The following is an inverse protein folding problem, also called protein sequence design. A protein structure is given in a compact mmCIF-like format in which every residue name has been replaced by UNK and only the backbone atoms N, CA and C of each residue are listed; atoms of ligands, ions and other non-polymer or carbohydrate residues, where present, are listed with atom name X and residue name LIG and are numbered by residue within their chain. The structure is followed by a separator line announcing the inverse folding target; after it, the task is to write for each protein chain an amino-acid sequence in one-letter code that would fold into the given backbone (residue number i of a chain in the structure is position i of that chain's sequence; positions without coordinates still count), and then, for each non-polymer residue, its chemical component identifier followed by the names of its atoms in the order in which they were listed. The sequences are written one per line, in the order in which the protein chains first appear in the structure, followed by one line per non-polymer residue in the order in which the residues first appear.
data_IF_002914606581
#
_entry.id   IF_002914606581
#
_cell.length_a   1.000
_cell.length_b   1.000
_cell.length_c   1.000
_cell.angle_alpha   90.00
_cell.angle_beta   90.00
_cell.angle_gamma   90.00
#
_symmetry.space_group_name_H-M   'P 1'
#
loop_
_entity.id
_entity.type
_entity.pdbx_description
1 polymer ?
#
# COMPACT_ATOMS: atom_id res chain seq x y z
N UNK A 1 48.51 -0.33 -3.35
CA UNK A 1 48.27 -0.92 -4.28
C UNK A 1 46.61 -0.98 -4.00
N UNK A 2 45.74 -1.51 -4.29
CA UNK A 2 44.32 -1.70 -4.14
C UNK A 2 44.41 -3.03 -4.36
N UNK A 3 43.43 -3.72 -3.54
CA UNK A 3 43.04 -5.35 -3.82
C UNK A 3 41.05 -5.21 -4.00
N UNK A 4 40.57 -5.24 -4.95
CA UNK A 4 39.17 -5.45 -4.72
C UNK A 4 38.37 -6.98 -4.18
N UNK A 5 37.56 -7.08 -2.96
CA UNK A 5 36.79 -8.35 -2.55
C UNK A 5 35.53 -8.01 -3.67
N UNK A 6 35.54 -8.29 -4.26
CA UNK A 6 34.74 -8.63 -5.24
C UNK A 6 33.36 -9.11 -5.58
N UNK A 7 32.98 -9.64 -4.17
CA UNK A 7 32.07 -10.23 -3.45
C UNK A 7 31.40 -9.09 -2.86
N UNK A 8 32.41 -8.75 -1.67
CA UNK A 8 31.76 -7.62 -0.98
C UNK A 8 31.17 -6.07 -2.23
N UNK A 9 32.25 -5.93 -2.81
CA UNK A 9 31.89 -4.52 -3.85
C UNK A 9 30.66 -5.07 -4.87
N UNK A 10 30.28 -6.38 -5.49
CA UNK A 10 29.27 -6.52 -6.25
C UNK A 10 27.74 -6.34 -5.18
N UNK A 11 28.23 -7.10 -3.87
CA UNK A 11 26.92 -6.86 -3.06
C UNK A 11 26.54 -5.62 -2.80
N UNK A 12 27.27 -4.91 -2.08
CA UNK A 12 27.83 -3.41 -1.81
C UNK A 12 26.70 -2.53 -2.71
N UNK A 13 27.29 -2.55 -4.58
CA UNK A 13 26.69 -1.74 -5.56
C UNK A 13 25.37 -2.03 -5.84
N UNK A 14 25.00 -3.82 -5.63
CA UNK A 14 23.55 -3.86 -6.06
C UNK A 14 22.78 -3.65 -4.99
N UNK A 15 23.21 -3.00 -3.56
CA UNK A 15 22.47 -2.83 -1.96
C UNK A 15 22.15 -1.29 -2.23
N UNK A 16 23.51 -0.64 -3.14
CA UNK A 16 23.06 0.83 -3.11
C UNK A 16 22.13 1.54 -3.99
N UNK A 17 22.49 0.55 -5.33
CA UNK A 17 21.78 0.95 -6.88
C UNK A 17 20.64 0.40 -6.53
N UNK A 18 19.59 -0.64 -5.81
CA UNK A 18 18.54 -1.18 -5.96
C UNK A 18 17.68 -0.05 -4.87
N UNK A 19 18.30 0.16 -3.61
CA UNK A 19 17.28 1.02 -2.78
C UNK A 19 17.94 2.21 -3.40
N UNK A 20 19.01 3.00 -3.56
CA UNK A 20 19.03 4.62 -3.78
C UNK A 20 18.10 4.64 -5.39
N UNK A 21 18.00 3.65 -6.00
CA UNK A 21 16.47 3.85 -7.40
C UNK A 21 15.11 3.72 -6.74
N UNK A 22 15.07 2.85 -5.80
CA UNK A 22 13.75 2.95 -5.43
C UNK A 22 13.56 3.78 -4.18
N UNK A 23 14.45 4.85 -3.52
CA UNK A 23 14.59 5.79 -2.91
C UNK A 23 13.91 6.78 -3.61
N UNK A 24 14.82 6.90 -4.47
CA UNK A 24 14.29 7.58 -5.36
C UNK A 24 13.10 8.16 -6.43
N UNK A 25 12.49 6.86 -6.67
CA UNK A 25 10.99 6.68 -7.17
C UNK A 25 10.23 6.88 -6.31
N UNK A 26 10.34 6.33 -4.56
CA UNK A 26 9.58 6.55 -3.79
C UNK A 26 9.28 7.95 -3.72
N UNK A 27 10.57 8.79 -3.37
CA UNK A 27 10.72 10.46 -2.97
C UNK A 27 9.85 10.96 -3.77
N UNK A 28 9.88 10.93 -5.62
CA UNK A 28 9.28 11.53 -6.78
C UNK A 28 7.90 11.50 -6.33
N UNK A 29 7.29 10.12 -6.13
CA UNK A 29 6.14 10.17 -5.73
C UNK A 29 5.29 10.61 -5.01
N UNK A 30 6.16 10.86 -3.60
CA UNK A 30 5.81 11.40 -2.53
C UNK A 30 5.69 13.21 -2.49
N UNK A 31 6.41 13.58 -3.60
CA UNK A 31 7.20 14.99 -4.31
C UNK A 31 5.71 15.27 -4.88
N UNK A 32 5.14 14.55 -5.72
CA UNK A 32 3.96 14.59 -6.25
C UNK A 32 2.76 13.86 -5.64
N UNK A 33 3.23 13.57 -4.61
CA UNK A 33 1.62 12.99 -3.98
C UNK A 33 0.57 14.37 -3.80
N UNK A 34 -0.76 14.09 -3.90
CA UNK A 34 -2.33 14.88 -3.61
C UNK A 34 -1.86 15.33 -2.35
N UNK A 35 -1.75 16.59 -2.03
CA UNK A 35 -2.15 17.44 -0.67
C UNK A 35 -3.32 17.46 0.35
N UNK A 36 -4.36 16.82 -0.63
CA UNK A 36 -5.58 16.56 0.12
C UNK A 36 -6.07 15.28 -0.84
N UNK A 37 -7.33 14.53 -0.31
CA UNK A 37 -7.72 13.37 -0.52
C UNK A 37 -8.85 14.05 -1.63
N UNK A 38 -8.80 13.50 -2.93
CA UNK A 38 -9.90 13.51 -4.06
C UNK A 38 -11.43 12.93 -2.99
N UNK A 39 -12.28 13.70 -3.37
CA UNK A 39 -13.48 13.19 -2.63
C UNK A 39 -14.19 12.12 -4.05
N UNK A 40 -14.41 11.15 -3.83
CA UNK A 40 -15.53 10.24 -5.05
C UNK A 40 -16.15 9.37 -4.18
N UNK A 41 -17.57 9.24 -4.90
CA UNK A 41 -18.22 8.30 -4.66
C UNK A 41 -17.33 6.90 -5.01
N UNK A 42 -18.10 6.06 -4.53
CA UNK A 42 -18.01 4.21 -4.51
C UNK A 42 -17.80 3.91 -6.27
N UNK A 43 -18.63 4.49 -6.89
CA UNK A 43 -19.00 4.42 -8.36
C UNK A 43 -17.75 4.68 -9.15
N UNK A 44 -17.71 6.23 -8.48
CA UNK A 44 -16.42 7.17 -9.51
C UNK A 44 -14.62 6.34 -8.86
N UNK A 45 -15.13 5.89 -7.95
CA UNK A 45 -13.88 5.15 -7.14
C UNK A 45 -13.01 3.77 -7.74
N UNK A 46 -14.16 3.03 -7.50
CA UNK A 46 -14.24 2.13 -8.87
C UNK A 46 -13.58 2.47 -10.39
N UNK A 47 -14.18 3.62 -11.04
CA UNK A 47 -14.14 4.30 -12.17
C UNK A 47 -12.98 4.58 -12.89
N UNK A 48 -11.84 5.19 -11.69
CA UNK A 48 -11.13 6.04 -11.67
C UNK A 48 -9.97 5.85 -10.41
N UNK A 49 -9.77 5.16 -10.01
CA UNK A 49 -8.82 4.69 -8.84
C UNK A 49 -7.34 4.83 -9.35
N UNK A 50 -7.02 4.30 -10.68
CA UNK A 50 -6.15 4.53 -10.88
C UNK A 50 -5.47 6.02 -11.17
N UNK A 51 -6.30 7.15 -11.88
CA UNK A 51 -5.97 8.14 -11.56
C UNK A 51 -5.71 9.05 -10.51
N UNK A 52 -6.31 8.67 -9.08
CA UNK A 52 -6.31 9.48 -7.98
C UNK A 52 -5.82 8.63 -6.99
N UNK A 53 -4.72 8.76 -6.77
CA UNK A 53 -4.29 7.40 -5.47
C UNK A 53 -4.65 7.84 -4.03
N UNK A 54 -5.07 9.29 -3.93
CA UNK A 54 -5.74 9.83 -2.70
C UNK A 54 -7.00 9.89 -2.87
N UNK A 55 -7.81 9.14 -2.24
CA UNK A 55 -9.38 9.24 -2.30
C UNK A 55 -10.43 9.30 -0.96
N UNK A 56 -10.96 10.20 -0.78
CA UNK A 56 -11.85 9.97 0.14
C UNK A 56 -13.60 9.89 -0.40
N UNK A 57 -14.01 8.46 -0.10
CA UNK A 57 -15.00 7.96 -0.37
C UNK A 57 -15.90 8.87 0.43
N UNK A 58 -17.15 9.18 -0.31
CA UNK A 58 -18.70 10.13 0.07
C UNK A 58 -19.61 9.31 0.17
N UNK A 59 -19.79 8.31 -0.25
CA UNK A 59 -20.93 7.40 -0.12
C UNK A 59 -21.07 5.67 0.30
N UNK A 60 -21.89 5.48 0.45
CA UNK A 60 -21.87 4.03 1.28
C UNK A 60 -22.52 4.00 2.61
N UNK A 61 -22.71 2.78 2.84
CA UNK A 61 -23.12 2.47 4.26
C UNK A 61 -22.15 1.78 4.87
N UNK A 62 -21.22 2.37 6.44
CA UNK A 62 -20.33 2.11 6.77
C UNK A 62 -20.47 1.15 7.94
N UNK A 63 -20.34 -0.27 7.27
CA UNK A 63 -20.48 -0.99 8.67
C UNK A 63 -18.74 -1.85 8.78
N UNK A 64 -18.82 -1.20 10.08
CA UNK A 64 -17.55 -1.27 11.03
C UNK A 64 -17.35 -2.66 11.44
N UNK A 65 -17.48 -3.85 10.84
CA UNK A 65 -17.44 -5.16 10.85
C UNK A 65 -15.76 -5.37 9.86
N UNK A 66 -15.38 -5.97 10.81
CA UNK A 66 -13.78 -5.49 10.75
C UNK A 66 -13.54 -7.04 9.51
N UNK A 67 -12.86 -7.14 8.05
CA UNK A 67 -12.45 -7.87 7.31
C UNK A 67 -10.89 -7.81 7.24
N UNK A 68 -10.41 -8.68 8.22
CA UNK A 68 -8.63 -8.84 8.48
C UNK A 68 -8.21 -9.56 7.26
N UNK A 69 -7.17 -8.85 6.72
CA UNK A 69 -5.96 -9.72 6.53
C UNK A 69 -4.88 -9.72 7.80
N UNK A 70 -4.09 -10.79 7.77
CA UNK A 70 -2.94 -10.89 8.86
C UNK A 70 -2.21 -9.41 8.92
N UNK A 71 -2.25 -8.55 8.33
CA UNK A 71 -1.54 -7.55 8.42
C UNK A 71 -2.13 -5.99 7.85
N UNK A 72 -3.62 -5.80 7.86
CA UNK A 72 -4.40 -4.57 7.37
C UNK A 72 -5.97 -4.72 8.06
N UNK A 73 -6.24 -3.36 8.35
CA UNK A 73 -7.60 -3.49 8.63
C UNK A 73 -8.72 -3.30 7.66
N UNK A 74 -9.57 -3.79 7.06
CA UNK A 74 -10.58 -3.61 6.07
C UNK A 74 -11.81 -3.25 6.82
N UNK A 75 -12.94 -1.96 6.31
CA UNK A 75 -13.83 -1.60 6.13
C UNK A 75 -14.81 -2.62 5.28
N UNK A 76 -16.06 -2.61 5.53
CA UNK A 76 -16.75 -2.75 4.64
C UNK A 76 -17.86 -1.62 4.33
N UNK A 77 -18.15 -1.18 2.90
CA UNK A 77 -19.41 -0.30 2.81
C UNK A 77 -20.32 -0.91 1.75
N UNK A 78 -21.64 -0.54 1.74
CA UNK A 78 -22.25 -1.27 0.84
C UNK A 78 -22.92 -0.15 0.22
N UNK A 79 -22.88 -0.27 -1.54
CA UNK A 79 -22.97 0.65 -2.53
C UNK A 79 -24.47 -0.17 -2.92
N UNK A 80 -25.96 1.02 -2.93
CA UNK A 80 -26.69 0.47 -4.05
C UNK A 80 -27.57 -1.11 -3.79
N UNK A 81 -27.47 -1.83 -2.17
CA UNK A 81 -27.24 -3.41 -2.25
C UNK A 81 -26.63 -4.29 -2.90
N UNK A 82 -25.61 -3.83 -3.84
CA UNK A 82 -25.62 -4.89 -4.93
C UNK A 82 -23.77 -5.01 -5.23
N UNK A 83 -22.93 -3.99 -4.04
CA UNK A 83 -21.53 -3.85 -4.23
C UNK A 83 -21.17 -3.79 -2.58
N UNK A 84 -20.20 -4.65 -2.44
CA UNK A 84 -18.97 -4.73 -1.34
C UNK A 84 -18.29 -4.48 -1.41
N UNK A 85 -17.82 -3.03 -0.89
CA UNK A 85 -16.45 -2.55 -0.80
C UNK A 85 -15.56 -2.40 0.29
N UNK A 86 -14.02 -3.46 -0.03
CA UNK A 86 -13.29 -3.41 1.23
C UNK A 86 -12.61 -2.51 1.00
N UNK A 87 -12.22 -1.30 1.96
CA UNK A 87 -11.49 -0.58 2.24
C UNK A 87 -10.45 -1.03 3.17
N UNK A 88 -8.96 -1.22 2.87
CA UNK A 88 -8.09 -1.60 3.21
C UNK A 88 -6.90 -0.06 3.71
N UNK A 89 -6.52 -0.62 5.48
CA UNK A 89 -6.29 0.63 5.78
C UNK A 89 -4.97 -0.33 6.49
N UNK A 90 -3.53 0.23 7.02
CA UNK A 90 -2.38 -0.37 7.49
C UNK A 90 -2.55 0.10 9.46
N UNK A 91 -3.24 1.09 9.57
CA UNK A 91 -3.84 1.57 10.68
C UNK A 91 -5.25 0.71 11.25
N UNK A 92 -5.50 1.19 12.26
CA UNK A 92 -7.01 0.73 12.60
C UNK A 92 -7.54 2.05 12.72
N UNK A 93 -8.49 2.62 11.68
CA UNK A 93 -9.22 4.02 11.62
C UNK A 93 -10.02 4.22 12.59
N UNK A 94 -10.43 5.30 12.84
CA UNK A 94 -11.80 5.54 13.92
C UNK A 94 -13.05 5.02 12.67
N UNK A 95 -14.06 4.33 12.79
CA UNK A 95 -15.17 3.88 12.25
C UNK A 95 -16.67 5.23 12.65
N UNK A 96 -16.95 5.74 11.49
CA UNK A 96 -16.90 5.78 10.48
C UNK A 96 -15.16 5.99 9.75
N UNK A 97 -14.65 5.89 8.44
CA UNK A 97 -12.94 6.22 7.93
C UNK A 97 -13.23 7.71 7.89
N UNK A 98 -13.83 8.48 7.93
CA UNK A 98 -14.56 9.57 7.02
C UNK A 98 -13.39 10.60 7.26
N UNK A 99 -12.17 10.53 8.44
CA UNK A 99 -11.35 11.35 8.95
C UNK A 99 -9.92 10.92 8.34
N UNK A 100 -9.80 9.79 7.85
CA UNK A 100 -8.56 9.22 7.56
C UNK A 100 -8.57 8.58 6.13
N UNK A 101 -7.95 9.42 5.22
CA UNK A 101 -7.68 9.06 4.30
C UNK A 101 -6.47 8.31 3.95
N UNK A 102 -6.87 6.98 3.59
CA UNK A 102 -5.76 5.95 3.50
C UNK A 102 -5.41 5.83 2.14
N UNK A 103 -4.21 5.51 1.55
CA UNK A 103 -2.86 6.24 0.29
C UNK A 103 -3.44 5.62 -0.94
N UNK A 104 -2.75 5.49 -1.97
CA UNK A 104 -2.82 4.72 -3.36
C UNK A 104 -4.36 3.20 -3.26
N UNK A 105 -5.17 3.88 -3.25
CA UNK A 105 -6.48 3.13 -3.68
C UNK A 105 -5.95 2.18 -4.74
N UNK A 106 -5.61 0.66 -4.83
CA UNK A 106 -5.64 0.07 -5.96
C UNK A 106 -7.63 -1.38 -6.04
N UNK A 107 -7.96 -0.58 -7.29
CA UNK A 107 -8.83 -2.06 -7.07
C UNK A 107 -8.54 -2.73 -7.65
N UNK A 108 -8.99 -3.91 -6.94
CA UNK A 108 -8.85 -5.36 -7.37
C UNK A 108 -9.91 -5.95 -7.86
N UNK A 109 -10.00 -5.80 -9.44
CA UNK A 109 -11.46 -6.47 -10.18
C UNK A 109 -11.88 -7.67 -9.21
N UNK A 110 -13.17 -7.86 -8.93
CA UNK A 110 -13.50 -8.62 -8.46
C UNK A 110 -13.07 -9.74 -8.44
N UNK A 111 -12.02 -10.34 -7.53
CA UNK A 111 -12.50 -11.79 -7.02
C UNK A 111 -13.74 -12.78 -6.34
N UNK A 112 -14.13 -13.92 -6.82
CA UNK A 112 -14.93 -14.75 -6.06
C UNK A 112 -15.00 -14.24 -4.56
N UNK A 113 -15.71 -14.18 -3.67
CA UNK A 113 -15.83 -14.23 -2.41
C UNK A 113 -14.65 -15.32 -1.83
N UNK A 114 -14.77 -16.90 -2.54
CA UNK A 114 -14.09 -17.59 -2.16
C UNK A 114 -12.22 -17.60 -2.28
N UNK A 115 -12.03 -16.36 -3.30
CA UNK A 115 -10.62 -15.79 -3.82
C UNK A 115 -9.83 -14.74 -2.59
N UNK A 116 -11.00 -14.66 -2.32
CA UNK A 116 -10.83 -13.87 -0.80
C UNK A 116 -10.41 -14.03 0.23
N UNK A 117 -11.33 -15.37 0.40
CA UNK A 117 -11.03 -16.26 1.70
C UNK A 117 -9.83 -16.56 1.55
N UNK A 118 -9.35 -17.36 0.55
CA UNK A 118 -7.86 -18.09 0.22
C UNK A 118 -6.69 -17.28 0.47
N UNK A 119 -6.63 -16.02 -0.10
CA UNK A 119 -5.83 -14.83 0.83
C UNK A 119 -5.92 -14.33 1.88
N UNK A 120 -6.42 -14.91 2.78
CA UNK A 120 -6.61 -15.09 3.94
C UNK A 120 -7.46 -14.02 4.92
N UNK A 121 -8.76 -13.80 3.67
CA UNK A 121 -10.05 -12.73 4.43
C UNK A 121 -10.95 -13.79 5.50
N UNK A 122 -11.42 -12.88 5.89
CA UNK A 122 -12.24 -13.85 7.32
C UNK A 122 -13.55 -13.55 6.68
N UNK A 123 -14.09 -14.69 6.21
CA UNK A 123 -15.48 -14.97 5.21
C UNK A 123 -16.72 -14.00 6.01
N UNK A 124 -16.88 -13.92 7.51
CA UNK A 124 -17.34 -13.66 8.51
C UNK A 124 -17.36 -12.18 8.32
N UNK A 125 -16.73 -11.48 8.06
CA UNK A 125 -16.46 -10.34 8.07
C UNK A 125 -17.18 -10.03 6.38
N UNK A 126 -16.67 -10.70 5.94
CA UNK A 126 -16.78 -10.27 3.78
C UNK A 126 -18.61 -10.80 3.64
N UNK A 127 -19.41 -11.59 4.45
CA UNK A 127 -20.47 -12.09 4.37
C UNK A 127 -21.33 -11.26 5.66
N UNK A 128 -21.85 -9.84 4.94
CA UNK A 128 -23.33 -9.61 5.55
C UNK A 128 -24.60 -10.54 5.27
N UNK A 129 -24.90 -10.98 6.66
CA UNK A 129 -26.54 -11.62 6.64
C UNK A 129 -27.20 -10.83 5.19
N UNK A 130 -26.92 -10.40 4.18
CA UNK A 130 -27.85 -9.51 3.21
C UNK A 130 -26.75 -9.94 2.08
N UNK A 131 -25.35 -10.49 1.92
CA UNK A 131 -25.13 -10.39 0.92
C UNK A 131 -24.73 -11.82 0.21
N UNK A 132 -26.21 -12.45 -0.29
CA UNK A 132 -25.54 -13.61 -1.45
C UNK A 132 -25.36 -12.96 -2.91
N UNK A 133 -24.70 -13.53 -3.30
CA UNK A 133 -23.79 -13.25 -4.75
C UNK A 133 -23.24 -11.70 -5.30
N UNK A 134 -22.34 -11.04 -4.17
CA UNK A 134 -22.56 -9.34 -4.76
C UNK A 134 -20.79 -9.65 -5.63
N UNK A 135 -20.95 -8.56 -6.79
CA UNK A 135 -19.65 -8.45 -7.21
C UNK A 135 -18.79 -7.76 -5.65
N UNK A 136 -17.42 -8.25 -5.44
CA UNK A 136 -16.49 -7.42 -4.26
C UNK A 136 -15.48 -6.65 -4.98
N UNK A 137 -15.49 -5.46 -4.47
CA UNK A 137 -14.46 -3.90 -4.86
C UNK A 137 -13.67 -3.86 -3.91
N UNK A 138 -12.68 -4.30 -4.17
CA UNK A 138 -11.28 -4.20 -2.71
C UNK A 138 -10.55 -3.13 -3.40
N UNK A 139 -10.42 -1.94 -2.40
CA UNK A 139 -9.67 -0.86 -2.51
C UNK A 139 -8.78 -0.42 -1.53
N UNK A 140 -7.38 -1.22 -1.63
CA UNK A 140 -6.31 -1.30 -1.21
C UNK A 140 -5.45 -0.16 -1.15
N UNK A 141 -5.32 0.94 0.09
CA UNK A 141 -4.15 1.31 0.72
C UNK A 141 -3.12 0.96 0.34
N UNK A 142 -2.11 1.07 -0.32
CA UNK A 142 -0.75 0.60 -0.43
C UNK A 142 0.28 2.01 0.27
N UNK A 143 0.36 3.24 -0.49
CA UNK A 143 0.99 3.99 -0.68
C UNK A 143 0.26 5.37 0.13
N UNK A 144 0.77 6.40 1.12
CA UNK A 144 0.21 7.62 2.06
C UNK A 144 1.34 7.82 2.42
N UNK A 145 1.07 9.09 2.58
CA UNK A 145 2.13 10.22 3.48
C UNK A 145 2.48 9.58 4.38
N UNK A 146 1.71 9.07 5.55
CA UNK A 146 2.44 8.22 6.51
C UNK A 146 3.83 7.38 5.86
N UNK A 147 3.34 6.36 4.97
CA UNK A 147 4.67 5.70 4.56
C UNK A 147 5.31 6.06 3.57
N UNK A 148 5.23 7.07 2.79
CA UNK A 148 6.50 7.78 2.49
C UNK A 148 7.71 8.81 3.83
N UNK A 149 7.25 8.86 4.33
CA UNK A 149 7.97 9.77 5.91
C UNK A 149 8.88 8.39 6.65
N UNK A 150 8.22 7.15 6.56
CA UNK A 150 9.33 6.11 7.14
C UNK A 150 9.57 5.41 5.88
N UNK A 151 8.88 5.16 4.41
CA UNK A 151 9.81 4.37 3.63
C UNK A 151 10.85 5.15 2.82
N UNK A 152 10.86 6.50 3.11
CA UNK A 152 11.96 6.88 2.05
C UNK A 152 13.15 7.10 3.13
N UNK A 153 13.02 7.32 4.07
CA UNK A 153 13.96 6.84 4.89
C UNK A 153 14.87 5.77 5.08
N UNK A 154 14.17 5.13 5.64
CA UNK A 154 14.48 3.51 5.67
C UNK A 154 15.23 2.98 4.00
N UNK A 155 14.89 3.55 2.95
CA UNK A 155 15.77 3.17 1.78
C UNK A 155 16.82 4.10 1.69
N UNK A 156 16.89 5.10 2.12
CA UNK A 156 18.50 5.64 2.31
C UNK A 156 19.26 4.86 3.24
N UNK A 157 18.53 5.13 4.31
CA UNK A 157 20.04 4.05 5.15
C UNK A 157 20.44 2.90 4.36
N UNK A 158 19.58 2.19 3.88
CA UNK A 158 19.95 1.02 3.17
C UNK A 158 21.01 0.94 2.11
N UNK A 159 20.51 2.23 1.36
CA UNK A 159 21.13 2.29 0.20
C UNK A 159 22.92 3.12 1.23
N UNK A 160 22.72 3.67 2.09
CA UNK A 160 23.85 3.79 2.96
C UNK A 160 24.85 2.83 3.09
N UNK A 161 24.03 2.12 3.70
CA UNK A 161 24.96 0.53 4.26
C UNK A 161 25.41 -0.07 3.04
N UNK A 162 24.73 -0.17 1.63
CA UNK A 162 24.94 -0.59 0.60
C UNK A 162 26.51 0.34 0.04
N UNK A 163 26.31 1.31 0.27
CA UNK A 163 27.49 2.44 -0.05
C UNK A 163 28.58 2.03 0.43
N UNK A 164 28.54 1.81 2.18
CA UNK A 164 29.10 1.56 2.82
C UNK A 164 30.28 0.05 2.57
N UNK A 165 29.37 -1.12 2.53
CA UNK A 165 29.64 -2.42 2.05
C UNK A 165 30.75 -1.99 1.01
N UNK A 166 30.42 -1.35 -0.27
CA UNK A 166 31.14 -1.02 -1.44
C UNK A 166 31.91 -0.59 -1.53
N UNK A 167 32.31 0.05 -0.44
CA UNK A 167 33.71 0.87 0.28
C UNK A 167 34.74 0.06 0.94
N UNK A 168 33.91 -1.25 1.83
CA UNK A 168 34.97 -2.20 2.46
C UNK A 168 35.26 -2.89 1.47
N UNK A 169 34.54 -3.26 0.18
CA UNK A 169 34.60 -4.11 -0.98
C UNK A 169 36.50 -3.34 -1.42
N UNK A 170 36.72 -2.29 -1.46
CA UNK A 170 38.05 -1.49 -1.74
C UNK A 170 39.15 -1.61 -0.60
N UNK A 171 39.99 -2.80 -0.73
CA UNK A 171 40.99 -2.89 0.23
C UNK A 171 42.33 -1.73 -0.18
N UNK A 172 43.09 -1.20 0.73
CA UNK A 172 44.49 -0.58 0.27
C UNK A 172 45.42 -1.94 0.84
N UNK A 173 45.99 -2.34 -0.09
CA UNK A 173 47.51 -2.67 0.19
C UNK A 173 47.98 -2.30 1.13
N UNK A 174 48.46 -2.14 2.51
CA UNK A 174 49.53 -1.87 3.10
C UNK A 174 50.88 -2.49 2.75
#
# INVERSE_FOLDING_TARGET
MFRINWVKFAMGLSIFLGFGAYAVWTGLRWMHWPTTPVDMTISEAIMKSEENPWIRLTDGEWHCRYAYTEKTFSYISLTDGKAVVLVGYEDEPKCPPSERPSGAFREIASPLLEQLVSIGFKREALVAPETKEQRIFVLFTHEGPGNFMITVPVLVILSLIGLAYLRTGIERVS
#
